data_IF_096195880606
#
_entry.id   IF_096195880606
#
_cell.length_a   1.000
_cell.length_b   1.000
_cell.length_c   1.000
_cell.angle_alpha   90.00
_cell.angle_beta   90.00
_cell.angle_gamma   90.00
#
_symmetry.space_group_name_H-M   'P 1'
#
loop_
_entity.id
_entity.type
_entity.pdbx_description
1 polymer ?
#
# COMPACT_ATOMS: atom_id res chain seq x y z
N UNK A 1 25.20 57.41 72.83
CA UNK A 1 24.62 58.31 73.06
C UNK A 1 22.81 57.23 72.65
N UNK A 2 22.52 56.91 73.92
CA UNK A 2 21.59 57.22 74.96
C UNK A 2 19.84 57.70 74.36
N UNK A 3 18.77 57.50 74.54
CA UNK A 3 18.58 56.64 75.84
C UNK A 3 16.95 56.93 75.18
N UNK A 4 16.60 55.54 75.96
CA UNK A 4 15.63 55.68 76.95
C UNK A 4 13.88 55.91 76.47
N UNK A 5 13.03 55.07 77.20
CA UNK A 5 11.99 54.96 78.23
C UNK A 5 10.31 54.97 77.35
N UNK A 6 9.89 54.34 77.35
CA UNK A 6 8.35 53.51 78.04
C UNK A 6 7.50 54.51 78.37
N UNK A 7 6.62 54.04 78.13
CA UNK A 7 5.51 54.00 79.27
C UNK A 7 4.68 52.81 78.44
N UNK A 8 4.24 52.13 79.62
CA UNK A 8 2.94 51.36 79.56
C UNK A 8 1.41 52.01 79.97
N UNK A 9 0.73 51.62 79.38
CA UNK A 9 -1.04 51.78 80.09
C UNK A 9 -1.81 50.44 79.58
N UNK A 10 -2.03 50.16 80.86
CA UNK A 10 -3.06 49.06 81.28
C UNK A 10 -4.50 49.04 80.92
N UNK A 11 -5.05 47.77 80.85
CA UNK A 11 -6.31 47.15 80.45
C UNK A 11 -7.52 48.11 81.37
N UNK A 12 -8.76 47.94 80.88
CA UNK A 12 -9.21 46.76 81.64
C UNK A 12 -9.80 45.72 80.56
N UNK A 13 -9.95 44.26 81.77
CA UNK A 13 -10.76 43.47 80.72
C UNK A 13 -12.56 43.68 80.92
N UNK A 14 -12.92 43.47 79.70
CA UNK A 14 -14.12 43.14 79.92
C UNK A 14 -14.81 41.73 79.55
N UNK A 15 -15.27 41.16 80.54
CA UNK A 15 -16.14 39.60 80.65
C UNK A 15 -17.22 39.68 79.99
N UNK A 16 -17.79 39.25 78.86
CA UNK A 16 -18.88 38.74 78.66
C UNK A 16 -19.06 37.22 77.41
N UNK A 17 -19.68 36.61 78.23
CA UNK A 17 -20.66 35.83 78.06
C UNK A 17 -20.63 34.91 76.10
N UNK A 18 -20.66 33.61 77.01
CA UNK A 18 -20.81 32.51 75.74
C UNK A 18 -22.04 33.03 74.78
N UNK A 19 -22.05 32.73 73.70
CA UNK A 19 -23.35 32.80 72.52
C UNK A 19 -22.46 31.82 71.57
N UNK A 20 -22.65 30.95 71.71
CA UNK A 20 -22.56 29.69 70.53
C UNK A 20 -23.25 29.90 69.62
N UNK A 21 -23.37 30.36 68.86
CA UNK A 21 -23.89 30.06 67.68
C UNK A 21 -23.53 29.22 66.47
N UNK A 22 -24.05 28.31 66.65
CA UNK A 22 -23.92 26.89 65.39
C UNK A 22 -24.23 27.71 63.61
N UNK A 23 -23.17 27.95 63.75
CA UNK A 23 -22.96 28.45 61.69
C UNK A 23 -22.87 26.68 61.32
N UNK A 24 -24.05 26.39 60.81
CA UNK A 24 -24.60 25.52 59.96
C UNK A 24 -24.02 26.10 58.55
N UNK A 25 -22.86 25.56 58.20
CA UNK A 25 -21.90 25.31 56.91
C UNK A 25 -23.05 25.09 55.73
N UNK A 26 -23.82 25.06 54.80
CA UNK A 26 -24.29 24.54 53.83
C UNK A 26 -22.88 23.64 53.35
N UNK A 27 -22.68 22.72 52.78
CA UNK A 27 -21.81 21.18 52.42
C UNK A 27 -22.86 21.92 50.84
N UNK A 28 -22.24 22.94 50.22
CA UNK A 28 -22.00 23.15 48.88
C UNK A 28 -21.83 21.67 47.74
N UNK A 29 -22.88 20.54 47.55
CA UNK A 29 -22.34 19.73 46.69
C UNK A 29 -21.41 20.16 46.00
N UNK A 30 -19.97 20.10 45.26
CA UNK A 30 -19.46 20.30 44.22
C UNK A 30 -19.41 19.25 43.44
N UNK A 31 -21.20 19.47 42.56
CA UNK A 31 -21.14 18.59 41.26
C UNK A 31 -20.40 18.80 40.03
N UNK A 32 -18.99 17.79 40.32
CA UNK A 32 -18.02 17.89 39.52
C UNK A 32 -18.88 16.97 37.90
N UNK A 33 -19.54 18.12 37.35
CA UNK A 33 -19.68 18.09 35.83
C UNK A 33 -18.25 17.50 35.28
N UNK A 34 -18.70 15.90 35.20
CA UNK A 34 -17.59 15.34 34.26
C UNK A 34 -18.36 15.61 33.02
N UNK A 35 -17.84 16.69 32.58
CA UNK A 35 -17.69 16.56 31.11
C UNK A 35 -17.28 15.61 30.23
N UNK A 36 -18.44 14.96 29.78
CA UNK A 36 -18.25 14.05 28.75
C UNK A 36 -17.25 14.27 27.68
N UNK A 37 -15.91 14.15 27.34
CA UNK A 37 -15.35 14.49 26.33
C UNK A 37 -16.02 13.62 25.24
N UNK A 38 -16.89 14.17 24.65
CA UNK A 38 -17.69 13.47 23.37
C UNK A 38 -16.45 13.26 22.91
N UNK A 39 -15.78 11.95 22.74
CA UNK A 39 -14.96 11.90 22.06
C UNK A 39 -15.20 12.16 20.32
N UNK A 40 -14.74 13.43 19.52
CA UNK A 40 -15.34 13.71 18.36
C UNK A 40 -15.06 12.58 17.48
N UNK A 41 -16.44 12.09 16.99
CA UNK A 41 -16.39 10.60 16.12
C UNK A 41 -15.11 10.98 15.03
N UNK A 42 -14.30 9.85 15.06
CA UNK A 42 -13.17 9.88 13.70
C UNK A 42 -14.22 9.64 12.68
N UNK A 43 -13.83 10.29 11.37
CA UNK A 43 -13.33 11.41 11.35
C UNK A 43 -14.17 12.46 11.36
N UNK A 44 -13.52 13.83 12.10
CA UNK A 44 -14.01 14.83 12.06
C UNK A 44 -13.28 15.96 11.64
N UNK A 45 -12.55 15.48 10.70
CA UNK A 45 -12.05 16.66 9.64
C UNK A 45 -11.74 15.88 8.24
N UNK A 46 -10.75 16.15 7.15
CA UNK A 46 -10.33 15.61 6.18
C UNK A 46 -8.84 14.77 6.52
N UNK A 47 -9.28 13.94 5.76
CA UNK A 47 -7.95 12.52 5.78
C UNK A 47 -7.39 13.12 4.44
N UNK A 48 -5.94 13.08 4.91
CA UNK A 48 -4.89 13.10 3.83
C UNK A 48 -4.22 11.97 3.64
N UNK A 49 -4.42 11.42 1.81
CA UNK A 49 -4.08 10.51 1.68
C UNK A 49 -3.14 11.04 0.27
N UNK A 50 -1.81 10.25 1.20
CA UNK A 50 -0.42 10.34 0.78
C UNK A 50 0.07 9.29 -0.41
N UNK A 51 0.38 9.66 -1.78
CA UNK A 51 0.47 8.71 -2.65
C UNK A 51 1.55 9.15 -3.61
N UNK A 52 1.90 8.15 -4.43
CA UNK A 52 2.86 8.29 -5.30
C UNK A 52 2.46 9.64 -6.15
N UNK A 53 3.46 9.70 -8.00
CA UNK A 53 3.57 11.02 -8.28
C UNK A 53 1.97 10.66 -9.11
N UNK A 54 1.50 12.14 -9.57
CA UNK A 54 0.56 12.47 -10.58
C UNK A 54 0.79 11.34 -11.66
N UNK A 55 -0.88 10.93 -12.11
CA UNK A 55 -0.82 10.84 -13.19
C UNK A 55 -0.38 9.03 -13.33
N UNK A 56 0.34 8.66 -12.28
CA UNK A 56 0.63 6.90 -12.53
C UNK A 56 -0.49 5.99 -11.78
N UNK A 57 -0.37 4.76 -11.86
CA UNK A 57 -1.51 3.76 -11.67
C UNK A 57 -1.77 3.89 -10.09
N UNK A 58 -0.88 4.26 -8.95
CA UNK A 58 -0.79 4.55 -7.51
C UNK A 58 -1.97 5.76 -7.50
N UNK A 59 -1.53 6.60 -7.93
CA UNK A 59 -2.72 8.04 -7.79
C UNK A 59 -3.59 7.39 -8.61
N UNK A 60 -4.19 7.01 -9.65
CA UNK A 60 -5.62 6.63 -9.95
C UNK A 60 -6.25 5.88 -9.28
N UNK A 61 -5.15 4.82 -8.47
CA UNK A 61 -6.41 3.88 -7.61
C UNK A 61 -6.61 4.75 -6.13
N UNK A 62 -5.89 5.40 -5.87
CA UNK A 62 -5.68 6.98 -4.55
C UNK A 62 -6.97 7.61 -5.01
N UNK A 63 -7.42 8.08 -5.68
CA UNK A 63 -8.91 8.63 -6.78
C UNK A 63 -9.62 8.01 -6.56
N UNK A 64 -9.61 6.73 -7.03
CA UNK A 64 -10.77 5.60 -6.74
C UNK A 64 -11.08 5.63 -5.57
N UNK A 65 -10.35 5.31 -4.60
CA UNK A 65 -10.44 5.11 -3.42
C UNK A 65 -11.00 6.06 -2.51
N UNK A 66 -10.61 7.14 -2.64
CA UNK A 66 -10.78 8.64 -1.96
C UNK A 66 -11.68 8.73 -2.29
N UNK A 67 -12.49 8.97 -4.01
CA UNK A 67 -14.22 8.74 -4.31
C UNK A 67 -14.93 8.02 -3.72
N UNK A 68 -14.82 6.49 -3.57
CA UNK A 68 -16.03 5.57 -3.02
C UNK A 68 -15.97 6.26 -1.63
N UNK A 69 -15.03 6.78 -0.58
CA UNK A 69 -14.89 6.60 0.96
C UNK A 69 -15.74 8.08 1.44
N UNK A 70 -15.12 9.12 0.40
CA UNK A 70 -15.69 10.25 1.34
C UNK A 70 -16.71 10.47 1.44
N UNK A 71 -18.08 10.29 0.86
CA UNK A 71 -19.44 9.95 1.32
C UNK A 71 -19.32 9.20 2.53
N UNK A 72 -19.15 7.81 2.51
CA UNK A 72 -19.36 7.08 3.92
C UNK A 72 -18.53 7.34 5.20
N UNK A 73 -17.66 7.82 4.71
CA UNK A 73 -16.21 8.73 6.19
C UNK A 73 -17.27 10.17 6.52
N UNK A 74 -17.62 10.94 5.42
CA UNK A 74 -18.35 12.02 6.34
C UNK A 74 -17.75 13.45 5.53
N UNK A 75 -16.48 13.08 5.43
CA UNK A 75 -15.14 13.75 4.98
C UNK A 75 -14.62 13.42 3.82
N UNK A 76 -14.29 14.80 3.82
CA UNK A 76 -13.32 14.86 2.23
C UNK A 76 -11.77 13.89 2.35
N UNK A 77 -11.42 13.19 1.25
CA UNK A 77 -9.96 12.51 1.21
C UNK A 77 -9.48 13.33 0.59
N UNK A 78 -8.29 14.24 0.86
CA UNK A 78 -7.51 15.05 -0.13
C UNK A 78 -6.36 13.97 -0.33
N UNK A 79 -6.35 13.65 -2.00
CA UNK A 79 -5.01 13.07 -2.67
C UNK A 79 -3.93 14.00 -2.73
N UNK A 80 -2.88 13.66 -1.94
CA UNK A 80 -1.18 13.94 -1.97
C UNK A 80 -0.45 13.53 -2.43
N UNK A 81 0.12 14.05 -3.74
CA UNK A 81 0.91 13.32 -4.39
C UNK A 81 2.48 13.59 -4.31
N UNK A 82 3.35 12.40 -4.18
CA UNK A 82 4.50 12.75 -3.74
C UNK A 82 5.46 11.83 -4.69
N UNK A 83 6.37 11.93 -4.68
CA UNK A 83 8.22 10.64 -4.93
C UNK A 83 7.42 9.90 -4.00
N UNK A 84 7.59 8.57 -4.97
CA UNK A 84 7.21 7.27 -4.02
C UNK A 84 7.73 6.48 -2.93
N UNK A 85 9.38 7.03 -2.48
CA UNK A 85 10.02 6.43 -1.68
C UNK A 85 9.80 7.88 -0.12
N UNK A 86 9.33 9.31 -0.90
CA UNK A 86 8.73 10.03 -0.04
C UNK A 86 7.87 10.19 0.35
N UNK A 87 6.79 9.16 -0.01
CA UNK A 87 5.39 9.18 1.06
C UNK A 87 5.33 8.23 1.81
N UNK A 88 6.07 7.31 1.84
CA UNK A 88 6.31 6.26 2.79
C UNK A 88 7.04 7.01 4.18
N UNK A 89 8.15 7.79 3.92
CA UNK A 89 8.77 8.49 4.98
C UNK A 89 8.30 9.55 5.64
N UNK A 90 7.27 9.91 4.56
CA UNK A 90 6.57 11.35 5.35
C UNK A 90 5.02 10.48 5.99
N UNK A 91 4.37 9.39 5.96
CA UNK A 91 3.46 8.90 6.46
C UNK A 91 4.02 7.80 7.66
N UNK A 92 5.23 7.32 8.00
CA UNK A 92 5.65 6.58 8.34
C UNK A 92 6.03 7.89 10.08
N UNK A 93 6.38 8.81 9.61
CA UNK A 93 6.54 10.10 10.88
C UNK A 93 5.24 10.78 11.24
N UNK A 94 3.82 10.76 10.16
CA UNK A 94 2.70 11.61 10.96
C UNK A 94 2.18 10.99 12.31
N UNK A 95 1.07 11.62 12.66
CA UNK A 95 0.72 11.40 13.54
C UNK A 95 0.10 10.45 13.72
N UNK A 96 -0.60 9.45 14.72
CA UNK A 96 -1.02 8.22 14.44
C UNK A 96 -2.69 8.26 14.91
N UNK A 97 -2.87 9.27 14.18
CA UNK A 97 -4.28 9.57 14.33
C UNK A 97 -5.18 9.54 13.66
N UNK A 98 -4.86 8.93 12.20
CA UNK A 98 -5.75 8.12 11.41
C UNK A 98 -6.28 9.28 10.30
N UNK A 99 -5.51 10.82 10.42
CA UNK A 99 -5.95 12.08 9.30
C UNK A 99 -5.11 12.11 8.45
N UNK A 100 -3.87 11.43 8.10
CA UNK A 100 -2.68 10.84 7.25
C UNK A 100 -2.56 9.21 7.09
N UNK A 101 -2.93 8.71 5.93
CA UNK A 101 -2.42 7.41 5.36
C UNK A 101 -2.02 7.27 4.12
N UNK A 102 -1.00 6.29 4.22
CA UNK A 102 -0.63 6.03 2.66
C UNK A 102 -1.36 5.13 1.84
N UNK A 103 -1.40 5.52 0.57
CA UNK A 103 -1.94 4.45 -0.54
C UNK A 103 -0.27 4.21 -1.41
N UNK A 104 -0.34 2.98 -1.33
CA UNK A 104 1.35 2.63 -2.13
C UNK A 104 0.81 1.44 -2.98
N UNK A 105 1.46 1.08 -4.24
CA UNK A 105 1.65 -0.52 -4.42
C UNK A 105 3.10 -0.94 -3.92
N UNK A 106 2.82 -2.38 -4.14
CA UNK A 106 4.17 -3.27 -3.29
C UNK A 106 5.35 -2.87 -3.62
N UNK A 107 6.03 -1.60 -4.39
CA UNK A 107 7.02 -0.87 -4.58
C UNK A 107 7.19 -0.42 -3.22
N UNK A 108 6.40 -0.14 -2.47
CA UNK A 108 6.36 0.73 -1.07
C UNK A 108 7.72 -0.71 -0.21
N UNK A 109 7.22 -1.97 0.47
CA UNK A 109 7.77 -2.61 0.67
C UNK A 109 8.81 -3.97 0.01
N UNK A 110 9.35 -3.53 -1.28
CA UNK A 110 10.16 -4.43 -2.11
C UNK A 110 10.95 -3.15 -2.39
N UNK A 111 11.14 -1.82 -2.04
CA UNK A 111 12.02 -0.86 -2.91
C UNK A 111 12.98 -0.97 -1.79
N UNK A 112 12.54 -1.48 -0.48
CA UNK A 112 14.07 -1.33 0.64
C UNK A 112 14.97 -2.54 0.78
N UNK A 113 14.43 -3.53 -0.46
CA UNK A 113 15.10 -4.50 -0.67
C UNK A 113 16.74 -4.35 -1.70
N UNK A 114 16.54 -2.94 -2.59
CA UNK A 114 17.32 -2.72 -3.91
C UNK A 114 17.90 -1.35 -3.26
N UNK A 115 17.49 -0.71 -2.29
CA UNK A 115 17.93 0.67 -1.83
C UNK A 115 17.72 0.70 -0.62
N UNK A 116 18.57 1.66 0.01
CA UNK A 116 18.31 2.65 1.10
C UNK A 116 16.65 3.52 0.88
N UNK A 117 16.04 3.40 2.26
CA UNK A 117 14.59 4.26 2.27
C UNK A 117 14.67 4.39 3.90
N UNK A 118 13.83 5.25 4.15
CA UNK A 118 14.39 6.27 5.22
C UNK A 118 13.14 5.67 6.55
N UNK A 119 12.81 4.31 6.02
CA UNK A 119 11.16 4.02 6.99
C UNK A 119 11.71 2.60 6.73
N UNK A 120 11.16 1.80 7.26
CA UNK A 120 10.80 0.52 7.65
C UNK A 120 9.12 -0.03 7.26
N UNK A 121 8.93 -1.19 6.23
CA UNK A 121 7.47 -1.44 5.74
C UNK A 121 6.86 -2.10 6.50
N UNK A 122 7.71 -2.48 7.14
CA UNK A 122 6.67 -4.33 7.86
C UNK A 122 6.68 -3.06 9.79
N UNK A 123 7.47 -2.56 10.04
CA UNK A 123 7.56 -2.11 11.72
C UNK A 123 7.10 -0.78 11.39
N UNK A 124 7.08 0.39 10.47
CA UNK A 124 6.70 1.86 10.73
C UNK A 124 5.47 1.80 10.54
N UNK A 125 4.58 0.88 9.99
CA UNK A 125 3.39 1.05 9.23
C UNK A 125 2.28 -0.02 10.25
N UNK A 126 0.96 0.47 10.01
CA UNK A 126 -0.11 0.00 10.36
C UNK A 126 -1.07 -0.70 9.18
N UNK A 127 -1.08 -2.05 8.96
CA UNK A 127 -1.74 -2.30 7.17
C UNK A 127 -3.36 -1.98 7.64
N UNK A 128 -4.04 -1.59 6.84
CA UNK A 128 -5.70 -1.24 6.74
C UNK A 128 -5.94 -2.39 6.04
N UNK A 129 -5.84 -2.37 4.56
CA UNK A 129 -6.40 -3.31 3.53
C UNK A 129 -5.58 -3.38 1.94
N UNK A 130 -5.24 -4.37 1.47
CA UNK A 130 -5.09 -4.31 0.25
C UNK A 130 -6.56 -3.96 -0.64
N UNK A 131 -6.45 -3.13 -1.78
CA UNK A 131 -7.21 -2.29 -2.38
C UNK A 131 -7.43 -3.48 -3.90
N UNK A 132 -6.26 -3.12 -4.35
CA UNK A 132 -6.80 -4.12 -5.81
C UNK A 132 -5.38 -5.10 -6.04
N UNK A 133 -5.61 -5.75 -6.86
CA UNK A 133 -5.06 -6.66 -7.61
C UNK A 133 -4.76 -5.99 -9.21
N UNK A 134 -3.52 -5.86 -9.67
CA UNK A 134 -3.20 -6.14 -11.18
C UNK A 134 -2.57 -7.06 -11.91
N UNK A 135 -3.16 -8.10 -12.45
CA UNK A 135 -2.61 -8.78 -12.48
C UNK A 135 -1.61 -8.42 -14.19
N UNK A 136 -0.69 -8.82 -14.21
CA UNK A 136 0.65 -9.00 -15.38
C UNK A 136 0.55 -9.95 -16.38
N UNK A 137 0.46 -10.23 -17.59
CA UNK A 137 0.59 -11.67 -18.49
C UNK A 137 1.77 -11.67 -18.87
N UNK A 138 2.32 -12.95 -18.94
CA UNK A 138 3.50 -12.95 -19.79
C UNK A 138 2.95 -13.61 -21.29
N UNK A 139 3.58 -12.31 -22.29
CA UNK A 139 3.37 -12.03 -23.58
C UNK A 139 4.81 -12.56 -24.42
N UNK A 140 4.59 -13.37 -25.67
CA UNK A 140 5.80 -13.66 -26.32
C UNK A 140 5.03 -12.95 -27.71
N UNK A 141 6.57 -13.12 -28.51
CA UNK A 141 6.19 -12.24 -29.74
C UNK A 141 5.18 -13.97 -30.96
N UNK A 142 4.81 -13.25 -31.86
CA UNK A 142 4.49 -14.70 -32.66
C UNK A 142 5.64 -15.32 -33.02
N UNK A 143 6.56 -14.90 -33.57
CA UNK A 143 7.93 -15.91 -34.26
C UNK A 143 8.03 -16.77 -33.07
N UNK A 144 7.82 -16.48 -31.34
CA UNK A 144 8.61 -17.57 -30.61
C UNK A 144 7.70 -18.89 -30.94
N UNK A 145 8.00 -19.89 -31.01
CA UNK A 145 7.74 -21.32 -30.97
C UNK A 145 7.24 -21.24 -29.92
N UNK A 146 6.54 -20.86 -29.33
CA UNK A 146 5.58 -21.36 -27.75
C UNK A 146 4.18 -20.69 -27.55
N UNK A 147 3.14 -21.38 -27.56
CA UNK A 147 1.76 -21.37 -26.98
C UNK A 147 1.16 -21.36 -25.73
N UNK A 148 2.62 -21.82 -25.17
CA UNK A 148 2.03 -22.39 -23.59
C UNK A 148 3.28 -22.03 -22.45
N UNK A 149 3.02 -21.90 -21.24
CA UNK A 149 4.31 -21.85 -20.73
C UNK A 149 5.05 -23.10 -20.47
N UNK A 150 4.99 -24.14 -20.56
CA UNK A 150 5.21 -25.01 -20.49
C UNK A 150 6.56 -25.58 -22.23
N UNK A 151 5.79 -25.38 -23.25
CA UNK A 151 6.81 -24.51 -24.24
C UNK A 151 7.71 -23.63 -24.64
N UNK A 152 7.59 -22.52 -23.93
CA UNK A 152 8.27 -21.46 -23.64
C UNK A 152 9.62 -21.97 -22.53
N UNK A 153 9.63 -22.60 -21.63
CA UNK A 153 10.22 -22.99 -20.66
C UNK A 153 11.20 -23.97 -21.52
N UNK A 154 10.30 -25.16 -21.78
CA UNK A 154 11.04 -26.31 -22.88
C UNK A 154 12.13 -25.58 -23.89
N UNK A 155 11.42 -24.55 -24.68
CA UNK A 155 12.34 -23.92 -25.52
C UNK A 155 13.23 -22.90 -24.85
N UNK A 156 13.70 -22.26 -23.62
CA UNK A 156 14.10 -21.70 -23.05
C UNK A 156 15.38 -22.51 -22.76
N UNK A 157 14.92 -24.03 -22.03
CA UNK A 157 16.31 -25.38 -21.35
C UNK A 157 16.63 -25.75 -22.58
N UNK A 158 16.12 -25.83 -23.70
CA UNK A 158 16.68 -26.41 -25.33
C UNK A 158 17.98 -25.54 -25.79
N UNK A 159 17.69 -23.96 -25.40
CA UNK A 159 18.75 -23.19 -26.26
C UNK A 159 18.69 -22.31 -24.85
N UNK A 160 19.96 -22.49 -24.26
CA UNK A 160 19.59 -21.84 -23.06
C UNK A 160 20.27 -20.00 -23.72
N UNK A 161 20.03 -19.01 -23.05
CA UNK A 161 20.73 -17.19 -23.61
C UNK A 161 20.19 -17.22 -24.69
N UNK A 162 19.58 -17.87 -25.54
CA UNK A 162 19.11 -17.51 -27.15
C UNK A 162 17.94 -16.78 -26.77
N UNK A 163 16.99 -16.62 -26.18
CA UNK A 163 15.82 -16.02 -25.33
C UNK A 163 16.10 -15.17 -24.53
N UNK A 164 15.61 -13.68 -25.38
CA UNK A 164 15.64 -12.63 -24.32
C UNK A 164 14.56 -11.97 -24.12
N UNK A 165 14.18 -11.53 -22.73
CA UNK A 165 13.19 -10.18 -22.21
C UNK A 165 12.73 -9.41 -22.37
N UNK A 166 12.14 -8.50 -22.22
CA UNK A 166 11.89 -6.46 -21.86
C UNK A 166 11.48 -6.42 -20.66
N UNK A 167 11.81 -5.84 -20.37
CA UNK A 167 11.46 -4.71 -18.66
C UNK A 167 11.13 -2.83 -19.07
N UNK A 168 10.62 -2.66 -18.41
CA UNK A 168 10.59 -1.08 -17.94
C UNK A 168 11.54 -0.39 -17.58
N UNK A 169 12.52 -1.06 -16.86
CA UNK A 169 13.73 -0.47 -16.54
C UNK A 169 14.36 -1.98 -15.56
N UNK A 170 15.40 -1.43 -14.42
CA UNK A 170 16.00 -2.53 -14.01
C UNK A 170 15.10 -1.98 -12.59
N UNK A 171 14.94 -3.64 -11.68
CA UNK A 171 14.45 -3.15 -10.41
C UNK A 171 12.84 -2.99 -10.17
N UNK A 172 12.25 -2.33 -11.48
CA UNK A 172 10.71 -2.18 -11.62
C UNK A 172 9.89 -3.45 -11.66
N UNK A 173 8.72 -3.48 -11.23
CA UNK A 173 7.97 -4.58 -10.73
C UNK A 173 7.88 -6.11 -12.02
N UNK A 174 7.95 -5.52 -13.18
CA UNK A 174 7.64 -6.25 -14.03
C UNK A 174 9.01 -7.06 -14.25
N UNK A 175 10.52 -6.16 -14.11
CA UNK A 175 12.14 -6.98 -13.72
C UNK A 175 11.99 -7.57 -12.99
N UNK A 176 11.17 -7.74 -11.77
CA UNK A 176 11.12 -8.40 -10.59
C UNK A 176 10.18 -9.90 -11.06
N UNK A 177 9.75 -9.67 -11.81
CA UNK A 177 8.35 -10.75 -12.32
C UNK A 177 8.80 -11.91 -12.96
N UNK A 178 9.61 -10.95 -14.00
CA UNK A 178 10.08 -11.59 -14.99
C UNK A 178 11.44 -12.88 -14.16
N UNK A 179 12.37 -11.65 -13.31
CA UNK A 179 13.50 -12.64 -12.82
C UNK A 179 13.16 -13.75 -11.93
N UNK A 180 11.83 -13.73 -11.08
CA UNK A 180 11.13 -14.89 -10.31
C UNK A 180 10.83 -16.13 -11.10
N UNK A 181 10.11 -15.55 -12.69
CA UNK A 181 9.55 -16.18 -13.63
C UNK A 181 11.10 -16.73 -13.72
N UNK A 182 12.38 -16.68 -14.18
CA UNK A 182 13.03 -17.19 -14.70
C UNK A 182 14.18 -18.05 -13.89
N UNK A 183 14.08 -17.78 -12.64
CA UNK A 183 14.96 -18.44 -11.22
C UNK A 183 13.73 -19.70 -10.80
N UNK A 184 12.76 -19.54 -10.73
CA UNK A 184 11.73 -20.78 -10.70
C UNK A 184 11.45 -21.53 -11.69
N UNK A 185 11.50 -21.46 -12.93
CA UNK A 185 11.56 -22.19 -13.69
C UNK A 185 12.61 -22.54 -14.60
N UNK A 186 13.82 -22.38 -13.60
CA UNK A 186 15.40 -22.67 -14.07
C UNK A 186 15.71 -22.40 -15.15
N UNK A 187 15.00 -21.92 -15.57
CA UNK A 187 15.79 -21.16 -17.21
C UNK A 187 16.81 -20.15 -17.56
N UNK A 188 17.54 -20.17 -18.76
CA UNK A 188 18.17 -19.27 -18.96
C UNK A 188 17.92 -17.71 -19.85
N UNK A 189 17.88 -16.83 -19.79
CA UNK A 189 16.75 -15.56 -20.77
C UNK A 189 17.88 -14.54 -20.76
N UNK A 190 17.77 -13.63 -21.20
CA UNK A 190 18.90 -12.27 -21.39
C UNK A 190 17.96 -11.09 -21.31
N UNK A 191 18.28 -10.67 -20.02
CA UNK A 191 17.71 -9.25 -19.57
C UNK A 191 18.10 -8.03 -20.56
N UNK A 192 17.12 -7.75 -21.18
CA UNK A 192 17.07 -6.34 -21.88
C UNK A 192 16.42 -5.22 -21.44
N UNK A 193 16.94 -3.97 -20.55
CA UNK A 193 16.23 -2.92 -19.84
C UNK A 193 16.25 -1.75 -20.65
N UNK A 194 14.71 -1.60 -20.66
CA UNK A 194 14.50 -0.07 -21.34
C UNK A 194 14.23 0.91 -20.89
N UNK A 195 14.03 2.30 -21.14
CA UNK A 195 13.67 3.17 -20.18
C UNK A 195 11.98 2.97 -20.30
N UNK A 196 11.11 2.37 -19.96
CA UNK A 196 9.62 2.48 -20.05
C UNK A 196 9.10 1.57 -20.55
N UNK A 197 7.71 0.86 -20.48
CA UNK A 197 6.82 -0.35 -21.01
C UNK A 197 6.58 -0.09 -22.41
N UNK A 198 6.44 1.20 -22.76
CA UNK A 198 6.20 1.56 -23.97
C UNK A 198 7.26 1.46 -25.20
N UNK A 199 8.18 1.17 -24.86
CA UNK A 199 9.21 0.92 -25.50
C UNK A 199 9.95 -0.46 -25.59
N UNK A 200 9.74 -0.96 -24.52
CA UNK A 200 9.41 -2.37 -24.37
C UNK A 200 8.68 -3.16 -25.18
N UNK A 201 7.57 -2.89 -24.94
CA UNK A 201 6.51 -3.15 -25.63
C UNK A 201 6.71 -3.09 -27.70
N UNK A 202 6.99 -1.91 -27.87
CA UNK A 202 7.77 -2.07 -29.15
C UNK A 202 8.21 -2.44 -30.27
N UNK A 203 9.69 -3.08 -29.05
CA UNK A 203 10.59 -3.86 -29.10
C UNK A 203 10.27 -5.22 -29.15
N UNK A 204 9.00 -5.85 -29.07
CA UNK A 204 8.24 -6.91 -28.74
C UNK A 204 7.64 -6.97 -29.90
N UNK A 205 6.87 -6.27 -30.34
CA UNK A 205 6.00 -6.26 -31.26
C UNK A 205 7.05 -6.56 -32.54
N UNK A 206 8.19 -5.39 -32.54
CA UNK A 206 8.96 -5.65 -33.65
C UNK A 206 10.22 -7.08 -33.66
N UNK A 207 9.75 -8.15 -32.46
CA UNK A 207 10.42 -9.15 -32.50
C UNK A 207 11.89 -9.35 -32.09
N UNK A 208 12.58 -7.78 -31.91
CA UNK A 208 13.39 -7.59 -31.37
C UNK A 208 13.84 -8.42 -30.21
N UNK A 209 12.77 -8.46 -28.95
CA UNK A 209 13.09 -9.23 -27.79
C UNK A 209 11.97 -10.48 -27.67
N UNK A 210 12.07 -11.02 -27.10
CA UNK A 210 10.91 -12.56 -27.19
C UNK A 210 9.90 -12.84 -26.63
N UNK A 211 10.00 -11.92 -25.19
CA UNK A 211 8.66 -12.43 -24.24
C UNK A 211 9.10 -11.22 -23.45
N UNK A 212 7.72 -11.30 -22.85
CA UNK A 212 7.85 -10.25 -21.46
C UNK A 212 7.11 -10.54 -20.33
N UNK A 213 7.22 -10.01 -19.24
CA UNK A 213 6.13 -10.64 -18.42
C UNK A 213 5.30 -8.37 -18.60
N UNK A 214 4.22 -8.39 -19.13
CA UNK A 214 3.38 -7.05 -19.14
C UNK A 214 2.52 -6.54 -18.26
N UNK A 215 2.36 -5.35 -17.82
CA UNK A 215 1.04 -4.99 -17.39
C UNK A 215 -0.09 -5.64 -18.12
N UNK A 216 -0.88 -5.86 -17.59
CA UNK A 216 -2.17 -6.73 -18.61
C UNK A 216 -2.71 -5.54 -19.57
N UNK A 217 -2.89 -4.10 -19.00
CA UNK A 217 -3.73 -3.14 -19.72
C UNK A 217 -3.17 -2.90 -20.77
N UNK A 218 -1.18 -3.00 -21.04
CA UNK A 218 -0.68 -2.18 -21.84
C UNK A 218 -0.36 -3.50 -23.02
N UNK A 219 -0.72 -4.76 -22.54
CA UNK A 219 -0.53 -5.59 -23.16
C UNK A 219 -1.91 -5.60 -24.33
N UNK A 220 -2.57 -6.05 -23.40
CA UNK A 220 -3.78 -6.48 -23.48
C UNK A 220 -4.50 -6.17 -25.33
N UNK A 221 -4.45 -4.75 -26.18
CA UNK A 221 -4.56 -4.62 -27.19
C UNK A 221 -3.94 -4.92 -28.29
N UNK A 222 -2.52 -5.21 -28.01
CA UNK A 222 -1.71 -5.96 -28.73
C UNK A 222 -2.02 -7.55 -29.10
N UNK A 223 -2.34 -8.15 -28.08
CA UNK A 223 -3.02 -9.80 -27.58
C UNK A 223 -4.10 -9.56 -28.83
N UNK A 224 -5.25 -8.84 -28.42
CA UNK A 224 -6.62 -8.96 -29.11
C UNK A 224 -6.04 -8.60 -30.75
N UNK A 225 -5.43 -7.68 -30.79
CA UNK A 225 -5.07 -7.46 -32.49
C UNK A 225 -4.16 -8.82 -33.08
N UNK A 226 -3.97 -10.31 -32.27
CA UNK A 226 -3.31 -11.25 -32.59
C UNK A 226 -1.44 -10.69 -33.09
N UNK A 227 -1.22 -9.77 -32.18
CA UNK A 227 0.16 -8.70 -32.83
C UNK A 227 1.60 -9.62 -31.40
N UNK A 228 0.83 -10.18 -30.36
CA UNK A 228 0.94 -10.72 -29.50
C UNK A 228 0.61 -12.14 -29.07
N UNK A 229 1.35 -13.17 -28.37
CA UNK A 229 0.63 -13.95 -27.67
C UNK A 229 0.55 -13.98 -26.49
N UNK A 230 -0.53 -14.06 -25.46
CA UNK A 230 -0.73 -14.62 -24.56
C UNK A 230 -0.48 -15.78 -23.77
N UNK A 231 0.33 -15.97 -22.77
CA UNK A 231 0.50 -17.42 -22.32
C UNK A 231 -0.24 -17.72 -21.00
N UNK A 232 0.14 -16.80 -19.90
CA UNK A 232 -0.67 -16.68 -18.86
C UNK A 232 -0.46 -15.90 -18.02
N UNK A 233 -1.96 -15.84 -17.07
CA UNK A 233 -1.68 -14.35 -15.90
C UNK A 233 -0.48 -15.06 -15.52
N UNK A 234 0.30 -14.06 -14.55
CA UNK A 234 1.14 -14.12 -13.35
C UNK A 234 0.15 -14.36 -11.43
N UNK A 235 -0.94 -13.69 -11.82
CA UNK A 235 -1.83 -13.66 -10.96
C UNK A 235 -1.57 -14.76 -10.33
N UNK A 236 -1.89 -15.85 -8.86
CA UNK A 236 -2.20 -16.81 -7.97
C UNK A 236 -2.99 -17.53 -8.28
N UNK A 237 -4.05 -16.52 -8.74
CA UNK A 237 -5.49 -16.86 -9.06
C UNK A 237 -5.72 -16.51 -10.39
N UNK A 238 -6.74 -17.42 -11.11
CA UNK A 238 -7.51 -16.93 -12.66
C UNK A 238 -8.05 -15.48 -12.37
N UNK A 239 -7.74 -14.69 -13.22
CA UNK A 239 -8.10 -13.47 -13.23
C UNK A 239 -9.44 -13.33 -14.31
N UNK A 240 -10.17 -12.21 -13.41
CA UNK A 240 -11.52 -12.15 -14.10
C UNK A 240 -11.43 -11.02 -15.56
N UNK A 241 -10.34 -10.63 -15.55
CA UNK A 241 -9.84 -9.60 -17.19
C UNK A 241 -9.60 -10.91 -17.93
N UNK A 242 -8.88 -12.11 -17.36
CA UNK A 242 -8.67 -12.63 -18.35
C UNK A 242 -8.90 -13.85 -18.39
N UNK A 243 -10.08 -14.48 -18.20
CA UNK A 243 -10.64 -15.61 -17.92
C UNK A 243 -10.36 -16.92 -18.62
N UNK A 244 -9.77 -16.56 -19.99
CA UNK A 244 -9.44 -17.72 -21.20
C UNK A 244 -7.72 -17.56 -20.68
N UNK A 245 -7.34 -16.86 -20.31
CA UNK A 245 -5.66 -17.39 -19.28
C UNK A 245 -5.55 -17.90 -18.13
N UNK A 246 -4.64 -19.33 -18.54
CA UNK A 246 -4.43 -20.01 -17.12
C UNK A 246 -3.18 -19.04 -16.55
N UNK A 247 -3.07 -19.54 -15.06
CA UNK A 247 -2.42 -18.78 -14.24
C UNK A 247 -0.30 -19.67 -14.85
N UNK A 248 0.34 -19.22 -14.23
CA UNK A 248 1.70 -19.24 -14.59
C UNK A 248 1.95 -20.59 -13.68
N UNK A 249 1.70 -20.56 -12.41
CA UNK A 249 1.76 -21.57 -11.58
C UNK A 249 0.95 -22.69 -12.17
N UNK A 250 -0.49 -22.73 -12.54
CA UNK A 250 -1.22 -24.12 -13.22
C UNK A 250 -0.59 -24.61 -14.54
N UNK A 251 0.35 -23.70 -15.10
CA UNK A 251 0.90 -23.79 -16.32
C UNK A 251 2.55 -24.39 -16.25
N UNK A 252 3.13 -24.97 -15.12
CA UNK A 252 3.80 -25.84 -15.10
C UNK A 252 5.06 -25.34 -14.24
N UNK A 253 5.09 -23.76 -13.49
CA UNK A 253 5.95 -23.45 -12.87
C UNK A 253 5.46 -22.88 -11.11
N UNK A 254 5.28 -23.93 -10.24
CA UNK A 254 4.73 -24.37 -8.95
C UNK A 254 4.85 -23.12 -7.90
N UNK A 255 4.56 -22.59 -7.59
CA UNK A 255 4.56 -21.43 -6.17
C UNK A 255 4.70 -19.99 -7.22
N UNK A 256 4.60 -19.84 -8.23
CA UNK A 256 4.95 -18.94 -8.90
C UNK A 256 3.90 -17.83 -8.92
N UNK A 257 3.66 -16.81 -8.27
CA UNK A 257 3.10 -15.78 -8.09
C UNK A 257 3.33 -14.44 -8.29
N UNK A 258 2.81 -13.02 -9.06
CA UNK A 258 3.80 -11.60 -9.07
C UNK A 258 2.61 -11.20 -9.68
N UNK A 259 1.90 -10.03 -8.85
CA UNK A 259 0.94 -9.24 -9.23
C UNK A 259 1.26 -7.90 -8.70
N UNK A 260 1.28 -6.38 -9.35
CA UNK A 260 0.83 -5.25 -8.89
C UNK A 260 -0.26 -5.36 -8.03
N UNK A 261 0.16 -4.67 -7.35
CA UNK A 261 -1.40 -4.56 -5.84
C UNK A 261 -0.97 -3.30 -5.33
N UNK A 262 -1.78 -2.53 -4.60
CA UNK A 262 -1.93 -1.17 -3.65
C UNK A 262 -2.91 -1.25 -2.25
N UNK A 263 -2.21 -0.99 -1.60
CA UNK A 263 -2.89 -1.27 -0.35
C UNK A 263 -3.14 0.34 0.36
N UNK A 264 -3.86 0.19 1.31
CA UNK A 264 -3.86 1.21 2.44
C UNK A 264 -3.17 1.24 3.48
N UNK A 265 -2.08 1.87 3.98
CA UNK A 265 -1.41 1.67 5.41
C UNK A 265 -1.31 3.06 6.06
N UNK A 266 -1.55 2.86 7.12
CA UNK A 266 -1.59 4.11 8.69
C UNK A 266 0.05 3.75 9.01
N UNK A 267 0.31 5.37 9.66
CA UNK A 267 1.70 4.50 10.87
C UNK A 267 1.63 3.74 12.06
N UNK A 268 2.46 3.17 12.03
CA UNK A 268 2.48 2.28 13.06
C UNK A 268 1.94 2.66 14.31
N UNK A 269 1.55 2.00 15.44
CA UNK A 269 0.29 2.96 16.69
C UNK A 269 -0.80 3.30 16.42
N UNK A 270 -1.04 3.62 14.91
CA UNK A 270 -2.89 4.27 14.52
C UNK A 270 -3.46 3.64 15.61
N UNK A 271 -4.51 3.60 16.65
CA UNK A 271 -5.71 3.02 17.58
C UNK A 271 -6.22 2.19 16.56
N UNK A 272 -6.01 0.98 16.63
CA UNK A 272 -7.45 -0.17 16.25
C UNK A 272 -8.51 -0.05 15.76
N UNK A 273 -9.42 0.84 16.86
CA UNK A 273 -10.86 1.34 16.24
C UNK A 273 -10.64 2.22 15.01
N UNK A 274 -9.46 3.10 14.66
CA UNK A 274 -9.48 3.73 13.44
C UNK A 274 -9.40 3.12 12.37
N UNK A 275 -8.38 1.97 12.43
CA UNK A 275 -7.84 1.19 11.79
C UNK A 275 -9.09 0.30 11.34
N UNK A 276 -10.05 0.01 11.81
CA UNK A 276 -11.18 -0.98 11.93
C UNK A 276 -12.29 -0.10 11.12
N UNK A 277 -12.05 1.08 11.68
CA UNK A 277 -13.33 2.23 10.74
C UNK A 277 -12.93 2.71 9.11
N UNK A 278 -11.58 2.94 9.02
CA UNK A 278 -10.94 2.76 7.67
C UNK A 278 -11.05 1.94 7.01
N UNK A 279 -10.65 0.66 7.68
CA UNK A 279 -10.61 -0.49 6.64
C UNK A 279 -11.66 -1.34 6.53
N UNK A 280 -13.47 -1.02 7.17
CA UNK A 280 -14.96 -1.30 7.05
C UNK A 280 -15.08 -0.44 5.97
N UNK A 281 -14.96 0.81 6.43
CA UNK A 281 -15.33 1.74 5.19
C UNK A 281 -14.66 1.77 3.57
N UNK A 282 -13.78 1.59 3.51
CA UNK A 282 -13.07 0.84 2.44
C UNK A 282 -13.46 0.18 1.86
N UNK A 283 -13.32 -1.03 2.19
CA UNK A 283 -14.08 -2.48 2.38
C UNK A 283 -15.32 -2.87 1.47
N UNK A 284 -16.03 -1.88 2.44
CA UNK A 284 -17.70 -1.80 1.79
C UNK A 284 -17.98 -1.27 0.76
N UNK A 285 -17.39 -0.14 0.47
CA UNK A 285 -17.24 0.85 -0.93
C UNK A 285 -16.54 0.20 -2.01
N UNK A 286 -15.60 -0.50 -1.83
CA UNK A 286 -14.68 -1.61 -2.95
C UNK A 286 -15.69 -2.27 -3.13
N UNK A 287 -16.75 -3.03 -2.66
CA UNK A 287 -17.83 -4.19 -2.84
C UNK A 287 -18.95 -3.95 -3.58
N UNK A 288 -19.27 -2.54 -3.68
CA UNK A 288 -20.03 -1.84 -4.79
C UNK A 288 -20.15 -2.56 -5.72
N UNK A 289 -21.18 -2.87 -6.64
CA UNK A 289 -21.39 -2.59 -8.13
C UNK A 289 -20.49 -1.71 -8.94
N UNK A 290 -20.66 -0.42 -8.59
CA UNK A 290 -19.93 0.42 -9.38
C UNK A 290 -18.43 0.84 -8.94
N UNK A 291 -17.97 0.64 -8.04
CA UNK A 291 -16.74 0.44 -7.88
C UNK A 291 -15.95 -0.61 -8.43
N UNK A 292 -16.56 -1.85 -8.45
CA UNK A 292 -15.97 -3.44 -9.37
C UNK A 292 -15.76 -2.91 -10.64
N UNK A 293 -16.91 -2.27 -10.93
CA UNK A 293 -17.24 -1.67 -12.45
C UNK A 293 -16.10 -0.87 -13.05
N UNK A 294 -16.01 0.48 -11.99
CA UNK A 294 -14.54 1.33 -12.36
C UNK A 294 -13.23 1.12 -11.81
N UNK A 295 -13.25 -0.25 -11.11
CA UNK A 295 -11.67 -0.91 -10.90
C UNK A 295 -11.27 -1.94 -12.36
N UNK A 296 -12.44 -2.54 -12.43
CA UNK A 296 -12.22 -3.50 -13.83
C UNK A 296 -11.92 -2.43 -15.04
N UNK A 297 -12.31 -1.22 -14.98
CA UNK A 297 -12.26 -0.65 -16.23
C UNK A 297 -10.81 0.28 -16.20
N UNK A 298 -10.49 -0.10 -14.95
CA UNK A 298 -9.35 0.84 -15.36
C UNK A 298 -7.98 -0.31 -15.23
N UNK A 299 -8.45 -2.15 -15.44
CA UNK A 299 -7.66 -3.09 -15.51
C UNK A 299 -7.35 -3.34 -14.04
N UNK A 300 -8.23 -2.81 -12.71
CA UNK A 300 -7.91 -3.96 -11.56
C UNK A 300 -8.96 -4.34 -11.00
N UNK A 301 -8.63 -5.60 -10.26
CA UNK A 301 -9.48 -6.45 -9.76
C UNK A 301 -9.68 -5.95 -8.11
N UNK A 302 -10.82 -5.44 -7.65
CA UNK A 302 -10.98 -5.21 -6.52
C UNK A 302 -10.74 -6.56 -5.62
N UNK A 303 -9.87 -6.14 -4.26
CA UNK A 303 -9.30 -7.34 -3.42
C UNK A 303 -10.21 -7.26 -2.08
N UNK A 304 -9.89 -6.13 -1.25
CA UNK A 304 -10.86 -5.98 0.16
C UNK A 304 -10.20 -6.65 0.89
N UNK A 305 -8.88 -7.16 1.43
CA UNK A 305 -8.46 -7.53 2.53
C UNK A 305 -8.17 -7.19 3.71
N UNK A 306 -8.67 -8.11 4.91
CA UNK A 306 -8.14 -7.94 6.38
C UNK A 306 -6.85 -7.49 6.14
N UNK A 307 -6.79 -6.70 7.52
CA UNK A 307 -5.61 -6.00 8.50
C UNK A 307 -4.28 -7.01 7.70
N UNK A 308 -4.55 -8.12 8.81
CA UNK A 308 -4.06 -9.29 8.88
C UNK A 308 -3.34 -10.40 7.54
N UNK A 309 -4.58 -10.12 6.98
CA UNK A 309 -3.96 -10.78 5.29
C UNK A 309 -3.26 -9.75 4.42
N UNK A 310 -3.36 -8.32 4.85
CA UNK A 310 -2.06 -7.84 4.21
C UNK A 310 -1.09 -7.74 4.62
N UNK A 311 -0.66 -7.71 5.56
CA UNK A 311 0.12 -8.04 6.76
C UNK A 311 1.23 -9.11 6.19
N UNK A 312 0.64 -10.22 5.97
CA UNK A 312 0.67 -11.86 5.67
C UNK A 312 1.56 -11.30 4.17
N UNK A 313 0.30 -11.15 3.15
CA UNK A 313 0.82 -10.66 1.85
C UNK A 313 2.52 -9.77 1.96
N UNK A 314 2.58 -8.95 2.70
CA UNK A 314 3.95 -8.19 2.61
C UNK A 314 4.92 -8.52 3.15
N UNK A 315 4.97 -9.77 4.82
CA UNK A 315 5.86 -10.57 4.72
C UNK A 315 6.25 -11.64 3.67
N UNK A 316 5.20 -12.12 3.36
CA UNK A 316 5.75 -13.36 2.26
C UNK A 316 6.29 -12.74 0.86
N UNK A 317 6.05 -11.74 0.10
CA UNK A 317 6.30 -10.67 -0.42
C UNK A 317 7.83 -10.66 -0.50
N UNK A 318 8.14 -9.84 0.55
CA UNK A 318 9.47 -9.35 0.93
C UNK A 318 10.35 -10.53 1.25
N UNK A 319 9.94 -11.67 1.70
CA UNK A 319 11.02 -12.88 1.74
C UNK A 319 10.72 -13.75 0.22
N UNK A 320 10.19 -13.76 -0.05
CA UNK A 320 10.15 -14.05 -1.68
C UNK A 320 10.89 -13.77 -2.78
N UNK A 321 10.19 -12.13 -2.91
CA UNK A 321 11.39 -11.75 -3.85
C UNK A 321 12.44 -10.92 -3.04
N UNK A 322 13.20 -10.77 -1.84
CA UNK A 322 13.73 -10.75 -1.10
C UNK A 322 15.46 -11.43 -1.38
N UNK A 323 15.30 -12.94 -1.72
CA UNK A 323 15.52 -13.93 -2.41
C UNK A 323 16.03 -13.69 -3.90
N UNK A 324 14.99 -13.65 -5.04
CA UNK A 324 15.13 -13.30 -5.82
C UNK A 324 16.31 -12.01 -6.32
N UNK A 325 16.21 -10.58 -5.52
CA UNK A 325 16.37 -9.83 -5.57
C UNK A 325 17.89 -10.32 -5.08
N UNK A 326 18.31 -10.92 -4.56
CA UNK A 326 19.41 -11.14 -3.75
C UNK A 326 20.68 -11.90 -4.72
N UNK A 327 19.87 -13.46 -5.18
CA UNK A 327 21.06 -14.35 -5.81
C UNK A 327 20.61 -13.13 -7.42
N UNK A 328 19.68 -12.77 -7.94
CA UNK A 328 19.74 -12.28 -9.22
C UNK A 328 20.96 -10.72 -9.16
N UNK A 329 21.37 -10.10 -7.94
CA UNK A 329 22.09 -9.36 -7.84
C UNK A 329 21.22 -7.73 -7.99
N UNK A 330 19.83 -8.30 -8.12
CA UNK A 330 18.92 -6.44 -8.07
C UNK A 330 19.30 -5.19 -7.41
N UNK A 331 19.48 -4.35 -7.57
CA UNK A 331 19.68 -2.56 -7.41
C UNK A 331 18.85 -1.78 -7.77
N UNK A 332 18.12 -0.91 -7.41
CA UNK A 332 17.28 0.12 -8.02
C UNK A 332 18.46 1.25 -8.75
N UNK A 333 18.55 1.37 -9.81
CA UNK A 333 19.07 2.81 -10.55
C UNK A 333 18.90 3.48 -9.99
#
# INVERSE_FOLDING_TARGET
MDLTRLTAIALPQVRCMHNRVFLIIPSALLATSASSAFAQAYPSKPIRMVTAEAGGATDLVARLVAREISGPLGQQIIVDNRNALTSGDIVSRSQRDGYTVLVQSSVHWISPLMQSTYYDPVRDFAPITLIDRAPNILVVHPAVSARSVRELVALAKAKPGTLNYGTAGSGTANHLAAELFRTMADIKVVHIPYRGTAQSIADLLAGRIHMMIANAGAAAPHVKAGKLVALAVTSAQTSALYPELPTVTASGVSGYASESVHAVLAPAGTAAAVIDKLHREIVTALKTPQAKERFLGAGLEVAGSSPAELASLMKADIARLGKVIKDAGIRAE
#
